data_IF_604968104967
#
_entry.id   IF_604968104967
#
_cell.length_a   1.000
_cell.length_b   1.000
_cell.length_c   1.000
_cell.angle_alpha   90.00
_cell.angle_beta   90.00
_cell.angle_gamma   90.00
#
_symmetry.space_group_name_H-M   'P 1'
#
loop_
_entity.id
_entity.type
_entity.pdbx_description
1 polymer ?
#
# COMPACT_ATOMS: atom_id res chain seq x y z
N UNK A 1 -33.94 4.11 23.02
CA UNK A 1 -33.28 2.47 22.91
C UNK A 1 -31.60 3.09 22.36
N UNK A 2 -31.04 2.79 23.55
CA UNK A 2 -29.84 2.60 23.25
C UNK A 2 -29.35 1.03 22.40
N UNK A 3 -29.03 1.24 20.97
CA UNK A 3 -28.73 0.37 20.47
C UNK A 3 -27.06 -0.31 20.93
N UNK A 4 -26.89 -1.17 21.57
CA UNK A 4 -25.62 -1.74 22.39
C UNK A 4 -25.60 -2.67 21.07
N UNK A 5 -24.63 -1.60 20.28
CA UNK A 5 -23.96 -2.38 18.93
C UNK A 5 -22.24 -3.05 19.60
N UNK A 6 -21.87 -4.17 19.12
CA UNK A 6 -20.80 -5.11 20.04
C UNK A 6 -19.89 -5.13 18.57
N UNK A 7 -18.80 -4.85 18.75
CA UNK A 7 -17.86 -5.43 17.55
C UNK A 7 -16.56 -6.30 17.80
N UNK A 8 -16.44 -7.39 17.13
CA UNK A 8 -14.91 -7.40 16.86
C UNK A 8 -13.99 -6.87 15.95
N UNK A 9 -12.92 -6.35 16.36
CA UNK A 9 -11.84 -6.02 15.46
C UNK A 9 -10.63 -6.49 15.44
N UNK A 10 -10.39 -7.25 14.53
CA UNK A 10 -9.24 -8.62 13.91
C UNK A 10 -7.61 -8.00 13.35
N UNK A 11 -8.09 -6.48 13.24
CA UNK A 11 -6.95 -5.66 12.93
C UNK A 11 -6.83 -4.44 14.05
N UNK A 12 -5.57 -3.73 14.40
CA UNK A 12 -5.41 -2.76 15.28
C UNK A 12 -6.30 -1.47 14.92
N UNK A 13 -6.64 -0.91 15.99
CA UNK A 13 -7.46 0.39 15.64
C UNK A 13 -6.26 1.74 16.20
N UNK A 14 -6.15 2.71 16.01
CA UNK A 14 -5.91 3.95 16.40
C UNK A 14 -6.56 4.38 17.75
N UNK A 15 -6.11 4.96 18.71
CA UNK A 15 -6.79 4.87 20.43
C UNK A 15 -8.53 6.01 20.16
N UNK A 16 -8.09 7.06 19.44
CA UNK A 16 -8.74 7.97 18.63
C UNK A 16 -10.18 7.40 18.03
N UNK A 17 -9.99 6.24 17.12
CA UNK A 17 -11.11 5.80 16.65
C UNK A 17 -11.90 5.03 17.86
N UNK A 18 -11.35 4.17 18.79
CA UNK A 18 -11.68 3.73 19.50
C UNK A 18 -12.84 4.36 20.54
N UNK A 19 -12.07 5.75 21.13
CA UNK A 19 -12.61 6.66 21.82
C UNK A 19 -14.23 7.59 20.47
N UNK A 20 -13.86 7.32 19.73
CA UNK A 20 -14.84 7.70 18.84
C UNK A 20 -15.90 7.04 18.89
N UNK A 21 -16.06 5.40 18.67
CA UNK A 21 -17.18 4.49 18.56
C UNK A 21 -17.59 4.48 20.16
N UNK A 22 -17.05 4.57 21.31
CA UNK A 22 -17.62 4.58 22.77
C UNK A 22 -18.22 5.37 22.93
N UNK A 23 -18.01 6.86 21.82
CA UNK A 23 -18.65 8.13 22.64
C UNK A 23 -20.28 7.65 21.71
N UNK A 24 -20.74 7.24 20.80
CA UNK A 24 -21.75 6.34 20.48
C UNK A 24 -22.17 5.54 20.49
N UNK A 25 -21.96 4.59 21.84
CA UNK A 25 -22.42 3.60 22.63
C UNK A 25 -22.17 2.37 21.64
N UNK A 26 -20.71 2.12 20.69
CA UNK A 26 -20.68 1.24 20.64
C UNK A 26 -18.92 0.33 20.82
N UNK A 27 -19.16 -0.65 21.58
CA UNK A 27 -18.04 -1.16 22.37
C UNK A 27 -17.75 -2.24 21.42
N UNK A 28 -16.12 -2.17 21.45
CA UNK A 28 -15.35 -2.93 20.10
C UNK A 28 -13.82 -3.86 21.23
N UNK A 29 -14.00 -4.77 20.72
CA UNK A 29 -13.11 -5.85 21.29
C UNK A 29 -11.85 -5.56 20.25
N UNK A 30 -10.83 -4.91 20.38
CA UNK A 30 -9.60 -5.55 19.59
C UNK A 30 -8.60 -6.96 19.59
N UNK A 31 -9.17 -7.53 19.14
CA UNK A 31 -8.20 -8.76 18.58
C UNK A 31 -7.30 -9.13 17.68
N UNK A 32 -6.18 -8.75 17.46
CA UNK A 32 -5.04 -8.56 16.02
C UNK A 32 -4.81 -9.88 16.33
N UNK A 33 -4.87 -10.41 14.55
CA UNK A 33 -4.59 -11.85 14.78
C UNK A 33 -3.35 -11.93 13.57
N UNK A 34 -2.98 -10.85 12.96
CA UNK A 34 -1.87 -10.68 12.32
C UNK A 34 -1.00 -10.03 12.61
N UNK A 35 0.16 -10.33 12.81
CA UNK A 35 1.38 -9.10 13.06
C UNK A 35 2.42 -9.14 11.70
N UNK A 36 2.42 -7.86 11.48
CA UNK A 36 3.47 -7.59 10.36
C UNK A 36 4.72 -7.08 10.69
N UNK A 37 5.86 -7.42 10.51
CA UNK A 37 7.12 -6.90 10.84
C UNK A 37 8.18 -6.73 9.50
N UNK A 38 8.79 -5.20 9.36
CA UNK A 38 9.91 -5.21 8.43
C UNK A 38 10.69 -6.53 8.07
N UNK A 39 10.47 -7.05 6.84
CA UNK A 39 11.67 -7.95 6.25
C UNK A 39 12.03 -7.89 5.37
N UNK A 40 13.07 -7.11 5.45
CA UNK A 40 14.27 -6.32 4.32
C UNK A 40 15.52 -7.07 4.23
N UNK A 41 15.58 -7.79 3.76
CA UNK A 41 17.04 -8.18 3.77
C UNK A 41 17.81 -7.24 3.32
N UNK A 42 19.66 -7.33 3.21
CA UNK A 42 20.55 -6.47 2.94
C UNK A 42 20.58 -7.03 1.76
N UNK A 43 20.35 -8.32 0.99
CA UNK A 43 20.27 -8.43 -0.26
C UNK A 43 19.42 -7.95 -1.16
N UNK A 44 18.21 -7.58 -1.00
CA UNK A 44 16.74 -7.43 -0.97
C UNK A 44 17.04 -5.94 -1.17
N UNK A 45 17.16 -5.00 -0.24
CA UNK A 45 17.53 -3.81 -0.40
C UNK A 45 18.54 -3.42 -1.77
N UNK A 46 19.75 -4.19 -1.51
CA UNK A 46 20.14 -3.92 -2.73
C UNK A 46 20.32 -4.35 -4.08
N UNK A 47 18.69 -5.34 -4.25
CA UNK A 47 18.56 -5.81 -5.68
C UNK A 47 17.64 -4.41 -6.17
N UNK A 48 17.40 -4.09 -4.86
CA UNK A 48 15.86 -2.96 -5.56
C UNK A 48 16.67 -1.56 -5.76
N UNK A 49 17.98 -1.20 -5.24
CA UNK A 49 18.77 -0.13 -5.48
C UNK A 49 19.38 -0.25 -6.92
N UNK A 50 19.96 -1.75 -7.45
CA UNK A 50 20.17 -2.21 -8.54
C UNK A 50 19.19 -1.74 -9.75
N UNK A 51 18.09 -1.94 -9.39
CA UNK A 51 17.07 -1.72 -10.71
C UNK A 51 16.80 -0.05 -10.51
N UNK A 52 17.21 1.14 -9.83
CA UNK A 52 17.00 2.31 -9.95
C UNK A 52 17.39 2.48 -11.25
N UNK A 53 18.93 2.68 -11.60
CA UNK A 53 19.38 2.76 -13.46
C UNK A 53 18.53 2.22 -14.09
N UNK A 54 17.50 1.54 -14.51
CA UNK A 54 16.71 0.78 -15.19
C UNK A 54 15.43 1.57 -14.93
N UNK A 55 14.79 2.05 -16.44
CA UNK A 55 13.14 2.15 -16.91
C UNK A 55 12.27 1.01 -16.27
N UNK A 56 11.17 0.96 -15.28
CA UNK A 56 11.04 0.04 -15.02
C UNK A 56 9.43 0.34 -14.69
N UNK A 57 8.25 -0.60 -14.83
CA UNK A 57 7.02 -0.46 -14.00
C UNK A 57 6.69 -1.53 -13.22
N UNK A 58 6.83 -0.82 -11.76
CA UNK A 58 6.82 -1.58 -10.60
C UNK A 58 5.17 -1.21 -10.08
N UNK A 59 5.06 -2.25 -9.44
CA UNK A 59 3.35 -3.39 -8.84
C UNK A 59 3.86 -2.86 -7.74
N UNK A 60 2.46 -2.14 -6.77
CA UNK A 60 2.47 -2.47 -5.32
C UNK A 60 1.00 -2.46 -5.17
N UNK A 61 1.18 -3.13 -4.08
CA UNK A 61 0.32 -4.15 -3.20
C UNK A 61 0.03 -3.73 -1.98
N UNK A 62 0.85 -2.88 -1.36
CA UNK A 62 0.67 -2.79 -0.04
C UNK A 62 1.63 -1.45 0.31
N UNK A 63 0.80 -0.46 1.19
CA UNK A 63 1.85 0.23 1.65
C UNK A 63 3.26 0.00 2.22
N UNK A 64 3.38 -1.02 3.39
CA UNK A 64 4.53 -1.21 3.65
C UNK A 64 5.67 -1.91 2.45
N UNK A 65 4.73 -2.19 1.74
CA UNK A 65 5.87 -2.81 -0.05
C UNK A 65 6.45 -1.33 -0.75
N UNK A 66 5.44 -0.02 -0.49
CA UNK A 66 6.04 1.18 -0.89
C UNK A 66 7.22 1.39 -0.56
N UNK A 67 6.96 1.62 1.37
CA UNK A 67 7.96 2.14 2.25
C UNK A 67 9.47 1.26 2.29
N UNK A 68 9.38 -0.15 2.51
CA UNK A 68 9.97 -0.64 2.25
C UNK A 68 11.72 -0.75 0.65
N UNK A 69 10.68 0.00 -0.02
CA UNK A 69 11.52 0.08 -1.53
C UNK A 69 11.87 1.56 -1.23
N UNK A 70 11.27 2.40 -1.36
CA UNK A 70 11.68 3.94 -0.79
C UNK A 70 12.59 4.29 0.18
N UNK A 71 12.52 3.46 0.99
CA UNK A 71 13.55 3.54 2.23
C UNK A 71 14.82 2.61 1.32
N UNK A 72 15.11 1.85 0.01
CA UNK A 72 16.27 1.01 -0.21
C UNK A 72 16.65 1.86 -1.03
N UNK A 73 16.37 2.77 -2.02
CA UNK A 73 16.61 3.91 -2.95
C UNK A 73 17.40 5.21 -2.56
N UNK A 74 18.55 5.30 -3.17
CA UNK A 74 19.23 6.17 -3.10
C UNK A 74 18.63 7.82 -3.77
N UNK A 75 18.11 7.71 -4.66
CA UNK A 75 17.65 8.98 -5.82
C UNK A 75 16.19 8.08 -6.59
N UNK A 76 15.40 9.07 -6.62
CA UNK A 76 14.11 9.31 -7.16
C UNK A 76 14.43 8.29 -8.66
N UNK A 77 13.61 7.32 -8.88
CA UNK A 77 14.17 6.20 -10.16
C UNK A 77 13.50 6.88 -11.45
N UNK A 78 13.40 7.14 -12.03
CA UNK A 78 12.63 7.20 -13.48
C UNK A 78 11.62 5.92 -13.52
N UNK A 79 10.70 5.41 -12.58
CA UNK A 79 9.79 4.33 -12.62
C UNK A 79 7.89 4.88 -13.12
N UNK A 80 7.69 4.03 -13.20
CA UNK A 80 6.54 4.07 -13.60
C UNK A 80 5.57 3.28 -12.33
N UNK A 81 4.73 3.56 -11.78
CA UNK A 81 4.17 3.23 -10.62
C UNK A 81 2.50 2.40 -11.47
N UNK A 82 1.93 1.17 -10.64
CA UNK A 82 1.10 0.24 -10.58
C UNK A 82 0.46 0.21 -9.16
N UNK A 83 -0.83 0.24 -8.93
CA UNK A 83 -0.77 0.44 -7.36
C UNK A 83 -2.12 -0.26 -6.81
N UNK A 84 -2.68 -0.83 -5.85
CA UNK A 84 -3.55 -0.87 -5.22
C UNK A 84 -4.41 0.18 -4.74
N UNK A 85 -6.06 0.55 -4.51
CA UNK A 85 -6.35 1.97 -4.14
C UNK A 85 -6.18 2.00 -2.57
N UNK A 86 -6.67 3.00 -2.21
CA UNK A 86 -6.35 3.31 -0.79
C UNK A 86 -5.14 3.48 0.02
N UNK A 87 -4.83 3.16 0.86
CA UNK A 87 -3.64 3.72 1.35
C UNK A 87 -2.11 3.03 0.96
N UNK A 88 -2.30 2.20 -0.33
CA UNK A 88 -1.30 1.68 -0.89
C UNK A 88 -0.70 2.76 -2.22
N UNK A 89 -1.71 3.85 -2.85
CA UNK A 89 -1.90 4.54 -3.36
C UNK A 89 -1.30 5.94 -2.90
N UNK A 90 -1.77 6.47 -1.52
CA UNK A 90 -1.28 7.23 -0.86
C UNK A 90 0.14 7.39 -0.36
N UNK A 91 0.23 6.37 -0.20
CA UNK A 91 1.81 5.84 0.10
C UNK A 91 2.71 5.89 -1.08
N UNK A 92 2.49 5.65 -2.52
CA UNK A 92 3.36 5.82 -3.25
C UNK A 92 3.22 7.01 -3.92
N UNK A 93 2.29 7.85 -3.79
CA UNK A 93 2.02 9.45 -3.79
C UNK A 93 2.98 10.30 -2.55
N UNK A 94 3.23 9.76 -1.59
CA UNK A 94 3.52 10.46 -0.57
C UNK A 94 5.36 10.27 -0.97
N UNK A 95 5.76 9.10 -1.47
CA UNK A 95 7.58 8.76 -1.33
C UNK A 95 7.52 9.16 -3.18
N UNK A 96 6.77 8.73 -4.19
CA UNK A 96 6.85 9.13 -5.45
C UNK A 96 5.76 9.83 -6.01
N UNK A 97 6.28 10.28 -7.57
CA UNK A 97 5.27 11.30 -7.79
C UNK A 97 4.31 11.20 -8.63
N UNK A 98 3.06 11.51 -8.13
CA UNK A 98 1.21 10.70 -8.39
C UNK A 98 0.96 10.84 -10.22
N UNK A 99 1.92 11.80 -10.83
CA UNK A 99 1.66 12.04 -12.34
C UNK A 99 2.68 10.62 -13.01
N UNK A 100 3.57 9.84 -12.26
CA UNK A 100 3.89 8.41 -12.64
C UNK A 100 3.64 7.38 -12.30
N UNK A 101 2.36 7.57 -11.77
CA UNK A 101 0.96 6.22 -11.52
C UNK A 101 0.23 6.15 -12.39
N UNK A 102 0.59 4.85 -13.75
CA UNK A 102 -0.15 4.82 -14.78
C UNK A 102 -1.28 3.63 -14.54
N UNK A 103 -1.42 3.04 -13.11
CA UNK A 103 -2.87 2.41 -13.13
C UNK A 103 -2.97 1.92 -11.79
N UNK A 104 -4.41 2.11 -11.62
CA UNK A 104 -4.75 2.11 -10.46
C UNK A 104 -5.93 0.62 -10.43
N UNK A 105 -5.91 0.44 -8.61
CA UNK A 105 -7.56 -0.71 -9.19
C UNK A 105 -7.72 -1.18 -7.25
N UNK A 106 -9.16 -1.27 -7.08
CA UNK A 106 -9.24 -1.87 -5.91
C UNK A 106 -8.43 -2.99 -5.30
N UNK A 107 -8.64 -4.06 -6.12
CA UNK A 107 -7.54 -5.02 -5.76
C UNK A 107 -6.85 -5.62 -6.85
N UNK A 108 -6.14 -6.60 -6.64
CA UNK A 108 -5.23 -7.41 -7.90
C UNK A 108 -5.55 -7.49 -9.19
N UNK A 109 -7.10 -8.26 -9.32
CA UNK A 109 -7.73 -8.13 -10.67
C UNK A 109 -8.51 -7.14 -11.22
N UNK A 110 -9.00 -5.90 -10.62
CA UNK A 110 -8.91 -4.95 -11.19
C UNK A 110 -8.00 -3.77 -11.59
N UNK A 111 -6.78 -4.31 -10.84
CA UNK A 111 -5.31 -3.96 -10.94
C UNK A 111 -5.06 -4.06 -12.69
N UNK A 112 -5.07 -5.62 -12.56
CA UNK A 112 -4.46 -6.00 -13.87
C UNK A 112 -5.32 -6.06 -15.02
N UNK A 113 -6.53 -5.84 -15.58
CA UNK A 113 -7.52 -5.74 -16.07
C UNK A 113 -7.21 -4.08 -16.66
N UNK A 114 -6.77 -2.95 -15.77
CA UNK A 114 -6.40 -1.61 -16.00
C UNK A 114 -5.04 -1.41 -16.39
N UNK A 115 -4.13 -2.26 -16.18
CA UNK A 115 -3.18 -1.77 -16.14
C UNK A 115 -2.48 -2.40 -17.69
N UNK A 116 -3.08 -4.12 -17.85
CA UNK A 116 -2.49 -4.66 -19.29
C UNK A 116 -2.35 -3.69 -20.46
N UNK A 117 -3.63 -2.82 -20.82
CA UNK A 117 -3.44 -2.51 -21.85
C UNK A 117 -2.52 -1.31 -22.13
N UNK A 118 -2.70 -0.72 -21.31
CA UNK A 118 -1.50 0.69 -20.68
C UNK A 118 0.45 0.11 -21.14
N UNK A 119 0.57 -0.93 -20.96
CA UNK A 119 1.73 -1.29 -21.01
C UNK A 119 1.96 -2.77 -22.30
N UNK A 120 0.90 -2.56 -23.07
CA UNK A 120 1.34 -3.41 -24.06
C UNK A 120 1.03 -2.74 -25.36
N UNK A 121 0.62 -1.00 -25.41
CA UNK A 121 0.95 -0.09 -26.22
C UNK A 121 2.39 0.41 -26.29
N UNK A 122 3.42 0.53 -25.42
CA UNK A 122 4.39 0.65 -25.60
C UNK A 122 5.93 -0.40 -25.95
N UNK A 123 5.47 -1.89 -26.50
CA UNK A 123 5.59 -3.24 -26.55
C UNK A 123 6.70 -2.66 -28.21
N UNK A 124 7.93 -3.25 -28.42
CA UNK A 124 8.09 -2.79 -29.43
C UNK A 124 7.61 -3.56 -31.08
#
# INVERSE_FOLDING_TARGET
>A
MKNNIEIISTASLPVECLQQLQQHGINVDVIPFIKTYESVSVNTSQRIRSLEKYKATVIFTSAHGVEAVAGSLLHPPAWKFACINGNTKKAVAHYFDEDDIIAEGPDAASLADELLPKIDKDAP
#
